data_IF_921666123155
#
_entry.id   IF_921666123155
#
_cell.length_a   1.000
_cell.length_b   1.000
_cell.length_c   1.000
_cell.angle_alpha   90.00
_cell.angle_beta   90.00
_cell.angle_gamma   90.00
#
_symmetry.space_group_name_H-M   'P 1'
#
loop_
_entity.id
_entity.type
_entity.pdbx_description
1 polymer ?
#
# COMPACT_ATOMS: atom_id res chain seq x y z
N UNK A 1 -52.55 -11.97 -39.57
CA UNK A 1 -52.57 -11.07 -38.98
C UNK A 1 -51.11 -11.01 -38.50
N UNK A 2 -50.68 -9.27 -38.79
CA UNK A 2 -49.27 -9.02 -38.02
C UNK A 2 -49.38 -9.01 -36.87
N UNK A 3 -48.32 -8.96 -35.87
CA UNK A 3 -48.00 -8.41 -34.44
C UNK A 3 -46.06 -8.68 -34.24
N UNK A 4 -46.10 -8.12 -35.29
CA UNK A 4 -44.08 -8.28 -35.14
C UNK A 4 -43.76 -6.84 -34.09
N UNK A 5 -43.69 -7.77 -32.42
CA UNK A 5 -43.30 -6.96 -31.84
C UNK A 5 -41.81 -6.78 -32.02
N UNK A 6 -41.25 -5.38 -32.30
CA UNK A 6 -40.26 -5.14 -32.06
C UNK A 6 -39.26 -4.73 -31.13
N UNK A 7 -38.74 -5.80 -30.68
CA UNK A 7 -37.68 -5.61 -29.12
C UNK A 7 -36.49 -5.00 -29.78
N UNK A 8 -36.35 -3.21 -29.23
CA UNK A 8 -35.83 -2.58 -29.52
C UNK A 8 -34.51 -3.22 -28.92
N UNK A 9 -33.55 -3.13 -29.52
CA UNK A 9 -31.78 -3.39 -29.55
C UNK A 9 -31.26 -2.16 -28.91
N UNK A 10 -31.52 -2.00 -27.80
CA UNK A 10 -30.79 -1.14 -26.99
C UNK A 10 -29.43 -1.75 -26.69
N UNK A 11 -28.64 -1.08 -27.76
CA UNK A 11 -26.92 -0.97 -27.82
C UNK A 11 -26.85 0.12 -26.94
N UNK A 12 -26.98 -0.12 -25.51
CA UNK A 12 -26.12 0.71 -24.93
C UNK A 12 -24.47 0.30 -24.46
N UNK A 13 -24.40 1.31 -26.03
CA UNK A 13 -22.79 1.57 -25.67
C UNK A 13 -22.72 2.58 -25.11
N UNK A 14 -22.53 2.48 -23.49
CA UNK A 14 -22.06 3.22 -22.63
C UNK A 14 -20.86 3.00 -21.89
N UNK A 15 -19.62 2.97 -22.79
CA UNK A 15 -18.60 3.63 -22.23
C UNK A 15 -17.79 2.64 -21.42
N UNK A 16 -16.89 1.64 -22.21
CA UNK A 16 -15.69 1.07 -21.84
C UNK A 16 -14.87 2.35 -21.53
N UNK A 17 -15.10 3.19 -20.30
CA UNK A 17 -14.20 3.86 -19.50
C UNK A 17 -13.58 2.76 -18.84
N UNK A 18 -12.37 2.37 -19.77
CA UNK A 18 -10.97 1.93 -19.41
C UNK A 18 -10.16 3.24 -19.04
N UNK A 19 -10.42 3.74 -18.34
CA UNK A 19 -9.41 4.18 -16.83
C UNK A 19 -8.83 3.12 -16.43
N UNK A 20 -7.98 2.93 -17.18
CA UNK A 20 -6.44 2.11 -16.53
C UNK A 20 -6.32 3.45 -15.52
N UNK A 21 -6.91 3.64 -14.40
CA UNK A 21 -6.35 3.50 -13.44
C UNK A 21 -5.32 2.23 -12.93
N UNK A 22 -4.33 2.09 -13.58
CA UNK A 22 -3.06 2.12 -12.69
C UNK A 22 -3.19 2.51 -11.14
N UNK A 23 -4.05 2.18 -10.31
CA UNK A 23 -3.84 1.81 -9.06
C UNK A 23 -2.84 1.64 -9.04
N UNK A 24 -1.42 3.02 -9.31
CA UNK A 24 -0.29 2.66 -8.39
C UNK A 24 -0.88 2.05 -7.15
N UNK A 25 -0.72 0.91 -6.91
CA UNK A 25 -0.59 0.56 -5.68
C UNK A 25 0.66 0.75 -4.94
N UNK A 26 0.48 2.36 -4.23
CA UNK A 26 2.17 2.84 -3.62
C UNK A 26 2.28 2.21 -2.38
N UNK A 27 2.86 1.05 -2.53
CA UNK A 27 3.28 -0.30 -1.97
C UNK A 27 4.60 1.25 -0.99
N UNK A 28 4.54 2.05 -0.83
CA UNK A 28 5.47 2.86 -0.58
C UNK A 28 5.06 4.24 0.23
N UNK A 29 5.73 4.12 1.59
CA UNK A 29 5.20 5.14 2.34
C UNK A 29 5.71 6.42 2.24
N UNK A 30 4.63 7.28 2.67
CA UNK A 30 4.55 8.90 1.84
C UNK A 30 4.94 9.80 3.25
N UNK A 31 6.21 10.39 3.37
CA UNK A 31 6.56 11.28 4.48
C UNK A 31 7.66 10.49 5.20
N UNK A 32 8.24 11.48 6.54
CA UNK A 32 8.66 10.31 7.50
C UNK A 32 7.61 10.00 8.75
N UNK A 33 7.92 8.50 8.93
CA UNK A 33 7.42 7.65 9.96
C UNK A 33 8.03 7.20 11.26
N UNK A 34 7.69 7.83 12.50
CA UNK A 34 8.28 7.12 13.72
C UNK A 34 6.98 6.21 14.20
N UNK A 35 7.45 4.74 14.49
CA UNK A 35 6.94 3.73 14.89
C UNK A 35 7.68 3.09 16.08
N UNK A 36 6.65 3.72 17.27
CA UNK A 36 6.49 3.51 18.75
C UNK A 36 6.61 2.07 19.61
N UNK A 37 6.15 1.36 18.63
CA UNK A 37 5.84 0.05 19.53
C UNK A 37 5.42 -0.97 18.33
N UNK A 38 5.32 -2.31 18.73
CA UNK A 38 4.93 -3.48 18.05
C UNK A 38 3.95 -3.28 17.51
N UNK A 39 2.95 -2.94 17.46
CA UNK A 39 1.68 -3.37 17.12
C UNK A 39 2.12 -2.33 15.85
N UNK A 40 2.80 -1.01 15.97
CA UNK A 40 2.97 0.09 15.13
C UNK A 40 4.04 -0.74 13.65
N UNK A 41 4.68 -1.18 14.45
CA UNK A 41 5.72 -1.98 13.29
C UNK A 41 5.04 -3.38 12.83
N UNK A 42 4.01 -4.14 13.24
CA UNK A 42 3.08 -4.90 12.41
C UNK A 42 2.13 -4.43 11.40
N UNK A 43 1.50 -3.00 12.12
CA UNK A 43 0.78 -2.89 11.23
C UNK A 43 1.66 -1.77 9.58
N UNK A 44 2.65 -1.27 9.95
CA UNK A 44 3.86 -0.97 8.84
C UNK A 44 4.73 -2.35 7.68
N UNK A 45 4.79 -3.43 8.51
CA UNK A 45 4.86 -4.69 8.06
C UNK A 45 3.38 -5.31 7.14
N UNK A 46 2.07 -5.04 7.73
CA UNK A 46 1.24 -5.94 6.86
C UNK A 46 0.43 -4.74 6.03
N UNK A 47 1.24 -3.61 5.82
CA UNK A 47 1.16 -2.44 4.64
C UNK A 47 0.89 -2.72 3.32
N UNK A 48 2.04 -4.05 3.12
CA UNK A 48 2.80 -4.01 1.47
C UNK A 48 3.66 -3.08 1.56
N UNK A 49 3.99 -2.26 2.31
CA UNK A 49 5.14 -1.41 1.68
C UNK A 49 6.35 -2.50 1.55
N UNK A 50 6.84 -2.51 0.22
CA UNK A 50 8.44 -3.11 -0.45
C UNK A 50 9.58 -1.97 -0.14
N UNK A 51 9.65 -0.47 -0.66
CA UNK A 51 10.50 0.74 -0.58
C UNK A 51 10.36 1.28 0.29
N UNK A 52 11.22 1.81 1.14
CA UNK A 52 11.44 3.50 1.49
C UNK A 52 12.34 4.26 0.28
N UNK A 53 11.91 5.10 -0.10
CA UNK A 53 12.24 6.05 -0.77
C UNK A 53 13.14 7.36 -0.54
N UNK A 54 13.97 7.42 -1.38
CA UNK A 54 15.13 8.06 -1.01
C UNK A 54 15.01 9.47 0.01
N UNK A 55 13.78 10.02 -0.19
CA UNK A 55 13.52 11.26 0.67
C UNK A 55 12.60 11.30 1.79
N UNK A 56 12.44 10.29 2.53
CA UNK A 56 11.71 9.21 3.71
C UNK A 56 12.58 8.50 4.52
N UNK A 57 12.17 9.12 5.69
CA UNK A 57 12.98 8.37 7.03
C UNK A 57 11.98 7.44 7.90
N UNK A 58 12.57 6.32 7.89
CA UNK A 58 11.66 5.56 9.34
C UNK A 58 12.25 5.43 10.49
N UNK A 59 11.60 5.87 11.17
CA UNK A 59 11.89 5.69 12.16
C UNK A 59 11.47 4.61 13.21
N UNK A 60 12.12 4.19 14.03
CA UNK A 60 11.42 2.48 14.73
C UNK A 60 12.17 3.13 16.08
N UNK A 61 11.83 3.78 17.28
CA UNK A 61 12.03 3.68 18.71
C UNK A 61 11.24 2.43 19.68
N UNK A 62 11.93 1.46 19.60
CA UNK A 62 11.23 0.25 20.48
C UNK A 62 11.26 0.82 21.66
N UNK A 63 9.88 0.62 22.84
CA UNK A 63 10.04 1.43 23.95
C UNK A 63 10.38 -0.36 25.16
N UNK A 64 11.21 -1.05 24.42
CA UNK A 64 11.59 -2.31 25.40
C UNK A 64 12.37 -3.34 24.63
N UNK A 65 13.13 -4.34 25.12
CA UNK A 65 13.90 -5.66 24.96
C UNK A 65 13.37 -6.66 23.77
N UNK A 66 13.10 -6.69 22.83
CA UNK A 66 12.37 -7.93 22.64
C UNK A 66 10.94 -7.78 21.70
N UNK A 67 10.58 -6.29 20.69
CA UNK A 67 10.26 -6.51 19.77
C UNK A 67 10.72 -6.73 18.29
N UNK A 68 10.16 -8.13 17.93
CA UNK A 68 10.68 -8.16 16.69
C UNK A 68 10.39 -7.02 15.71
N UNK A 69 11.01 -6.35 14.90
CA UNK A 69 11.06 -6.19 13.84
C UNK A 69 11.27 -6.94 12.37
N UNK A 70 11.35 -8.18 12.80
CA UNK A 70 10.73 -9.10 11.20
C UNK A 70 9.83 -9.07 10.42
N UNK A 71 8.13 -8.51 11.08
CA UNK A 71 7.33 -8.28 10.53
C UNK A 71 7.81 -7.34 9.32
N UNK A 72 8.41 -6.07 9.36
CA UNK A 72 8.78 -5.38 9.06
C UNK A 72 9.94 -5.55 8.16
N UNK A 73 11.03 -6.66 8.44
CA UNK A 73 11.89 -6.56 7.65
C UNK A 73 11.55 -7.71 6.51
N UNK A 74 10.39 -8.19 6.24
CA UNK A 74 9.67 -9.11 5.61
C UNK A 74 9.18 -8.59 4.18
N UNK A 75 9.17 -7.17 5.08
CA UNK A 75 8.19 -6.79 3.71
C UNK A 75 9.23 -5.97 3.11
N UNK A 76 10.31 -5.03 3.56
CA UNK A 76 11.06 -4.68 3.20
C UNK A 76 12.16 -5.00 2.33
N UNK A 77 12.08 -4.61 0.85
CA UNK A 77 12.71 -5.31 -0.24
C UNK A 77 14.10 -3.95 -0.58
N UNK A 78 13.62 -3.07 -0.39
CA UNK A 78 14.43 -1.35 -1.01
C UNK A 78 14.67 -0.67 0.23
N UNK A 79 15.50 -0.31 0.52
CA UNK A 79 15.72 0.99 1.44
C UNK A 79 16.23 2.27 0.61
N UNK A 80 16.10 2.73 0.29
CA UNK A 80 16.32 4.15 -0.55
C UNK A 80 16.70 5.16 0.14
N UNK A 81 16.10 5.99 1.35
CA UNK A 81 16.16 6.54 2.64
C UNK A 81 16.85 6.28 3.73
N UNK A 82 16.88 6.67 4.68
CA UNK A 82 17.07 6.09 6.33
C UNK A 82 15.83 5.66 6.61
N UNK A 83 16.69 4.16 7.18
CA UNK A 83 16.00 3.20 8.20
C UNK A 83 17.00 3.18 9.80
N UNK A 84 16.06 3.79 10.60
CA UNK A 84 16.83 4.42 11.89
C UNK A 84 16.03 3.37 13.43
N UNK A 85 16.38 2.18 13.69
CA UNK A 85 16.08 1.47 14.51
C UNK A 85 16.84 1.78 15.87
N UNK A 86 16.24 2.05 17.03
CA UNK A 86 16.65 2.41 18.25
C UNK A 86 15.96 1.88 19.38
N UNK A 87 16.53 1.24 20.68
CA UNK A 87 15.91 0.97 21.48
C UNK A 87 15.06 -0.52 21.59
N UNK A 88 15.32 -0.96 20.72
CA UNK A 88 15.10 -2.17 19.93
C UNK A 88 16.16 -3.78 20.16
#
# INVERSE_FOLDING_TARGET
MKKLTLFLLVIFLISSCSKDESIENTTKPTGAWTLYNQEQVDAFGASGYTEILPNYNLFIECDGYGSPITSLLSSLTKVGGDLVISNC
#
